data_IF_336834872127
#
_entry.id   IF_336834872127
#
_cell.length_a   1.000
_cell.length_b   1.000
_cell.length_c   1.000
_cell.angle_alpha   90.00
_cell.angle_beta   90.00
_cell.angle_gamma   90.00
#
_symmetry.space_group_name_H-M   'P 1'
#
loop_
_entity.id
_entity.type
_entity.pdbx_description
1 polymer ?
#
# COMPACT_ATOMS: atom_id res chain seq x y z
N UNK A 1 24.77 -5.07 11.59
CA UNK A 1 22.90 -5.11 11.04
C UNK A 1 22.72 -4.11 10.13
N UNK A 2 22.13 -4.97 9.23
CA UNK A 2 21.38 -3.99 7.92
C UNK A 2 20.34 -2.98 8.44
N UNK A 3 20.75 -1.83 8.14
CA UNK A 3 20.14 -0.29 8.49
C UNK A 3 18.79 -0.09 7.20
N UNK A 4 17.74 -1.00 7.24
CA UNK A 4 16.57 -0.41 6.39
C UNK A 4 17.40 1.04 5.53
N UNK A 5 17.81 1.29 4.18
CA UNK A 5 18.37 1.58 3.43
C UNK A 5 17.20 2.13 2.29
N UNK A 6 16.70 3.13 2.52
CA UNK A 6 15.47 3.48 1.05
C UNK A 6 16.40 4.22 -0.04
N UNK A 7 16.36 3.50 -1.32
CA UNK A 7 16.86 4.25 -2.64
C UNK A 7 16.66 5.68 -2.65
N UNK A 8 17.72 6.78 -2.82
CA UNK A 8 17.44 7.75 -3.17
C UNK A 8 16.33 8.40 -3.45
N UNK A 9 15.86 7.27 -5.06
CA UNK A 9 15.10 7.85 -6.30
C UNK A 9 13.47 7.89 -4.94
N UNK A 10 13.56 6.41 -4.05
CA UNK A 10 11.98 6.70 -3.10
C UNK A 10 12.28 7.89 -2.03
N UNK A 11 13.07 7.85 -1.90
CA UNK A 11 13.26 9.81 -0.82
C UNK A 11 12.65 10.52 -1.82
N UNK A 12 13.32 10.50 -2.30
CA UNK A 12 13.27 11.82 -3.27
C UNK A 12 11.26 11.72 -3.93
N UNK A 13 10.77 10.76 -4.09
CA UNK A 13 9.13 10.67 -4.14
C UNK A 13 8.48 10.91 -2.75
N UNK A 14 8.85 10.76 -1.39
CA UNK A 14 8.53 10.74 -0.42
C UNK A 14 8.59 12.69 0.04
N UNK A 15 9.45 12.80 -0.55
CA UNK A 15 9.68 14.32 -0.34
C UNK A 15 9.06 14.91 -1.26
N UNK A 16 8.73 14.60 -2.25
CA UNK A 16 7.71 15.55 -3.49
C UNK A 16 5.95 15.13 -2.88
N UNK A 17 6.01 14.18 -2.52
CA UNK A 17 4.68 13.50 -1.48
C UNK A 17 4.59 14.60 -0.46
N UNK A 18 5.14 14.78 0.28
CA UNK A 18 5.36 15.20 1.58
C UNK A 18 4.59 17.28 1.51
N UNK A 19 5.60 17.48 0.36
CA UNK A 19 5.10 18.92 -0.09
C UNK A 19 3.20 19.29 -0.52
N UNK A 20 3.41 18.09 -1.20
CA UNK A 20 1.94 18.08 -2.49
C UNK A 20 0.90 17.71 -0.94
N UNK A 21 1.19 16.78 0.06
CA UNK A 21 0.11 16.46 0.77
C UNK A 21 -0.23 17.98 1.91
N UNK A 22 1.33 18.42 2.43
CA UNK A 22 1.21 19.46 3.30
C UNK A 22 0.29 20.83 2.69
N UNK A 23 0.47 20.80 1.04
CA UNK A 23 -0.29 21.89 0.04
C UNK A 23 -1.38 22.06 0.17
N UNK A 24 -2.10 20.37 0.38
CA UNK A 24 -3.58 20.21 0.17
C UNK A 24 -4.29 19.79 1.48
N UNK A 25 -3.48 20.02 2.58
CA UNK A 25 -4.25 19.94 3.83
C UNK A 25 -4.38 18.38 4.16
N UNK A 26 -3.94 17.83 3.10
CA UNK A 26 -3.95 16.23 3.29
C UNK A 26 -3.19 15.40 4.70
N UNK A 27 -3.64 14.16 4.54
CA UNK A 27 -3.23 13.16 5.41
C UNK A 27 -3.34 11.69 4.90
N UNK A 28 -1.85 11.14 4.94
CA UNK A 28 -2.16 9.90 3.97
C UNK A 28 -2.52 8.23 5.52
N UNK A 29 -3.05 7.62 4.78
CA UNK A 29 -3.45 6.35 5.72
C UNK A 29 -2.39 5.35 4.91
N UNK A 30 -1.63 4.15 5.30
CA UNK A 30 -1.45 2.95 4.30
C UNK A 30 -1.59 2.08 4.81
N UNK A 31 -2.48 0.56 4.00
CA UNK A 31 -2.63 -0.90 4.15
C UNK A 31 -2.25 -1.48 3.25
N UNK A 32 -0.88 -2.18 4.14
CA UNK A 32 -0.08 -3.06 3.69
C UNK A 32 -0.12 -4.25 3.96
N UNK A 33 0.18 -5.41 2.78
CA UNK A 33 0.33 -6.92 3.24
C UNK A 33 1.58 -7.17 2.69
N UNK A 34 1.53 -7.46 1.64
CA UNK A 34 3.05 -8.17 0.90
C UNK A 34 4.22 -7.23 1.40
N UNK A 35 3.90 -5.36 1.46
CA UNK A 35 5.07 -5.11 1.87
C UNK A 35 5.28 -4.61 3.45
N UNK A 36 4.81 -5.44 4.26
CA UNK A 36 5.02 -5.61 5.67
C UNK A 36 4.93 -4.42 6.64
N UNK A 37 4.75 -2.78 6.01
CA UNK A 37 5.16 -1.78 6.38
C UNK A 37 6.07 -1.33 5.81
N UNK A 38 6.53 -1.17 4.51
CA UNK A 38 7.21 -0.63 4.15
C UNK A 38 6.93 0.76 3.49
N UNK A 39 5.64 1.17 2.92
CA UNK A 39 5.67 2.06 2.67
C UNK A 39 5.37 3.28 4.04
N UNK A 40 4.93 2.60 4.54
CA UNK A 40 4.55 3.28 6.17
C UNK A 40 6.50 4.24 6.44
N UNK A 41 7.26 2.78 6.70
CA UNK A 41 8.67 2.77 6.62
C UNK A 41 9.39 4.15 6.04
N UNK A 42 9.03 4.23 4.25
CA UNK A 42 9.56 4.94 3.12
C UNK A 42 8.69 6.16 3.78
N UNK A 43 7.39 6.59 4.26
CA UNK A 43 6.64 7.81 4.29
C UNK A 43 7.62 8.18 5.72
N UNK A 44 8.07 7.65 7.03
CA UNK A 44 8.41 7.95 7.85
C UNK A 44 9.88 8.19 8.14
N UNK A 45 10.60 8.04 6.45
CA UNK A 45 12.10 8.19 6.59
C UNK A 45 12.42 9.39 6.42
N UNK A 46 11.69 10.78 6.89
CA UNK A 46 11.88 11.61 6.71
C UNK A 46 11.33 12.68 7.41
N UNK A 47 11.91 13.60 7.71
CA UNK A 47 11.61 14.27 9.21
C UNK A 47 10.26 15.24 8.87
N UNK A 48 9.43 15.45 9.93
CA UNK A 48 8.28 16.24 9.65
C UNK A 48 7.30 15.06 8.89
N UNK A 49 7.36 14.27 8.74
CA UNK A 49 6.15 13.04 8.27
C UNK A 49 4.54 13.49 9.10
N UNK A 50 4.89 13.37 10.49
CA UNK A 50 3.79 13.57 11.39
C UNK A 50 2.78 14.15 10.63
N UNK A 51 2.97 15.65 10.05
CA UNK A 51 2.29 16.63 9.26
C UNK A 51 0.86 16.01 8.61
N UNK A 52 1.86 15.00 7.91
CA UNK A 52 1.00 14.15 6.83
C UNK A 52 0.51 12.76 6.79
N UNK A 53 1.35 12.22 7.53
CA UNK A 53 1.40 10.52 7.41
C UNK A 53 0.57 10.54 8.67
N UNK A 54 -0.70 9.64 8.77
CA UNK A 54 -1.72 9.62 9.51
C UNK A 54 -1.18 8.31 10.41
N UNK A 55 -1.77 7.12 9.51
CA UNK A 55 -1.04 5.89 10.12
C UNK A 55 -0.86 4.62 8.89
N UNK A 56 -0.41 3.75 9.60
CA UNK A 56 -0.28 2.54 9.03
C UNK A 56 -0.91 1.47 9.37
N UNK A 57 -1.55 0.57 8.57
CA UNK A 57 -1.97 -0.88 8.54
C UNK A 57 -1.66 -1.93 8.15
N UNK A 58 -0.91 -2.55 8.93
CA UNK A 58 -0.01 -3.76 8.18
C UNK A 58 -1.13 -5.33 8.78
N UNK A 59 -1.67 -5.14 7.42
CA UNK A 59 -2.68 -6.82 7.33
C UNK A 59 -2.17 -7.45 6.53
N UNK A 60 -1.25 -8.29 7.44
CA UNK A 60 -0.45 -9.58 6.12
C UNK A 60 -1.36 -10.50 6.23
N UNK A 61 -2.55 -11.09 7.63
CA UNK A 61 -3.14 -12.18 7.11
C UNK A 61 -4.38 -11.72 6.77
N UNK A 62 -5.30 -12.66 6.47
CA UNK A 62 -6.76 -12.45 5.79
C UNK A 62 -7.24 -11.85 6.95
N UNK A 63 -7.38 -12.65 7.90
CA UNK A 63 -8.04 -12.42 9.53
C UNK A 63 -7.87 -10.60 9.75
N UNK A 64 -6.76 -10.16 9.74
CA UNK A 64 -5.78 -8.99 10.20
C UNK A 64 -6.81 -7.69 9.28
N UNK A 65 -6.81 -8.24 7.51
CA UNK A 65 -7.51 -7.47 6.95
C UNK A 65 -8.82 -7.34 7.12
N UNK A 66 -9.45 -8.24 7.38
CA UNK A 66 -11.30 -7.96 8.38
C UNK A 66 -11.35 -7.68 9.38
N UNK A 67 -10.17 -7.62 10.54
CA UNK A 67 -10.61 -7.09 11.59
C UNK A 67 -9.92 -5.87 11.88
N UNK A 68 -8.76 -5.14 11.17
CA UNK A 68 -8.43 -3.96 10.80
C UNK A 68 -8.58 -3.57 10.04
N UNK A 69 -9.20 -3.46 8.89
CA UNK A 69 -10.03 -2.83 7.98
C UNK A 69 -11.43 -3.20 7.65
N UNK A 70 -12.10 -3.65 8.10
CA UNK A 70 -13.42 -4.58 7.55
C UNK A 70 -13.49 -4.95 6.41
N UNK A 71 -12.17 -5.55 6.04
CA UNK A 71 -12.79 -5.92 4.63
C UNK A 71 -13.30 -7.34 4.67
N UNK A 72 -14.54 -7.59 4.00
CA UNK A 72 -15.57 -8.55 4.18
C UNK A 72 -14.79 -10.53 3.98
N UNK A 73 -14.88 -11.13 4.69
CA UNK A 73 -14.34 -12.04 4.81
C UNK A 73 -14.65 -13.20 3.30
N UNK A 74 -16.27 -12.89 3.01
CA UNK A 74 -16.84 -13.01 2.22
C UNK A 74 -15.84 -12.45 0.74
N UNK A 75 -16.08 -11.62 0.91
CA UNK A 75 -15.09 -11.19 -0.31
C UNK A 75 -13.52 -11.64 -0.57
N UNK A 76 -12.70 -11.96 0.35
CA UNK A 76 -11.45 -12.56 0.29
C UNK A 76 -11.80 -14.05 -0.21
N UNK A 77 -13.39 -14.49 0.55
CA UNK A 77 -13.36 -15.84 -0.21
C UNK A 77 -13.08 -16.08 -1.43
N UNK A 78 -14.20 -15.00 -2.06
CA UNK A 78 -14.64 -14.97 -3.13
C UNK A 78 -13.81 -14.94 -4.61
N UNK A 79 -12.76 -14.18 -3.97
CA UNK A 79 -12.12 -13.05 -5.54
C UNK A 79 -10.57 -13.82 -4.58
N UNK A 80 -9.70 -13.97 -3.54
CA UNK A 80 -8.78 -13.95 -2.97
C UNK A 80 -7.81 -13.14 -2.68
N UNK A 81 -7.14 -13.20 -1.60
CA UNK A 81 -6.65 -11.84 -1.24
C UNK A 81 -6.19 -10.59 -1.91
N UNK A 82 -5.40 -11.34 -3.09
CA UNK A 82 -4.82 -10.61 -4.16
C UNK A 82 -5.81 -10.21 -5.12
N UNK A 83 -6.42 -9.25 -5.35
CA UNK A 83 -7.38 -9.20 -6.05
C UNK A 83 -7.39 -7.59 -6.02
N UNK A 84 -8.47 -7.13 -7.46
CA UNK A 84 -9.09 -5.43 -6.92
C UNK A 84 -9.87 -5.63 -6.42
N UNK A 85 -11.19 -6.42 -5.53
CA UNK A 85 -12.21 -6.50 -4.85
C UNK A 85 -11.26 -5.76 -3.84
N UNK A 86 -10.51 -7.12 -2.98
CA UNK A 86 -9.68 -6.86 -1.73
C UNK A 86 -8.74 -5.42 -1.61
N UNK A 87 -7.72 -5.54 -2.84
CA UNK A 87 -7.51 -3.95 -2.81
C UNK A 87 -8.35 -2.26 -2.60
N UNK A 88 -9.56 -2.29 -3.38
CA UNK A 88 -10.25 -1.32 -2.94
C UNK A 88 -11.01 -1.44 -1.61
N UNK A 89 -11.25 -2.88 -0.91
CA UNK A 89 -11.69 -2.59 -0.16
C UNK A 89 -10.50 -2.71 1.43
N UNK A 90 -9.70 -2.62 0.98
CA UNK A 90 -8.16 -2.13 1.78
C UNK A 90 -8.14 -0.35 2.31
N UNK A 91 -8.56 0.10 0.71
CA UNK A 91 -8.56 1.28 0.97
C UNK A 91 -9.87 2.35 1.70
N UNK A 92 -10.81 1.68 1.44
CA UNK A 92 -11.65 2.21 1.91
C UNK A 92 -11.99 2.16 3.42
N UNK A 93 -11.88 0.69 3.91
CA UNK A 93 -11.16 -0.06 5.33
C UNK A 93 -10.63 1.30 6.16
N UNK A 94 -9.52 1.64 5.27
CA UNK A 94 -8.44 2.25 5.80
C UNK A 94 -8.69 4.05 6.24
N UNK A 95 -9.48 4.11 5.19
CA UNK A 95 -10.09 5.86 5.12
C UNK A 95 -11.30 5.50 6.00
N UNK A 96 -12.01 4.36 6.21
CA UNK A 96 -13.00 4.56 7.79
C UNK A 96 -12.39 4.03 8.65
N UNK A 97 -11.48 3.62 9.06
CA UNK A 97 -10.44 3.25 10.43
C UNK A 97 -9.41 4.55 10.84
N UNK A 98 -9.42 5.42 10.42
CA UNK A 98 -8.60 6.73 10.00
C UNK A 98 -9.23 7.92 10.32
N UNK A 99 -8.23 9.12 10.55
CA UNK A 99 -8.57 10.21 10.13
C UNK A 99 -7.59 10.89 8.75
N UNK A 100 -7.23 9.77 8.01
CA UNK A 100 -7.11 10.24 6.97
C UNK A 100 -7.76 11.10 5.78
N UNK A 101 -7.04 11.27 4.73
CA UNK A 101 -8.22 11.81 3.56
C UNK A 101 -7.57 11.10 2.30
N UNK A 102 -6.49 10.40 2.05
CA UNK A 102 -6.02 9.58 1.25
C UNK A 102 -5.54 8.54 1.71
N UNK A 103 -5.80 7.57 1.10
CA UNK A 103 -4.88 6.60 1.10
C UNK A 103 -4.51 5.34 0.07
N UNK A 104 -3.49 5.11 0.58
CA UNK A 104 -2.99 3.52 -0.72
C UNK A 104 -3.06 2.30 0.37
N UNK A 105 -3.12 1.07 -0.88
CA UNK A 105 -3.37 -0.41 -0.21
C UNK A 105 -2.88 -1.16 -1.23
N UNK A 106 -1.70 -1.91 -0.78
CA UNK A 106 -1.29 -2.74 -1.66
C UNK A 106 -1.54 -4.44 -1.42
N UNK A 107 -1.85 -5.49 -2.16
CA UNK A 107 -1.75 -6.78 -1.40
C UNK A 107 -1.35 -7.54 -2.48
N UNK A 108 -0.39 -8.92 -2.80
CA UNK A 108 0.43 -9.21 -3.75
C UNK A 108 1.32 -10.21 -3.51
N UNK A 109 1.33 -10.96 -4.35
CA UNK A 109 2.93 -12.15 -4.01
C UNK A 109 3.94 -11.78 -4.60
N UNK A 110 4.45 -11.38 -3.44
CA UNK A 110 6.14 -11.26 -3.70
C UNK A 110 7.03 -12.80 -3.53
N UNK A 111 6.50 -13.70 -3.50
CA UNK A 111 7.33 -14.64 -3.94
C UNK A 111 8.68 -15.35 -2.79
N UNK A 112 9.40 -16.22 -3.01
CA UNK A 112 9.17 -16.94 -4.16
C UNK A 112 7.99 -17.97 -4.65
N UNK A 113 7.33 -18.32 -3.29
CA UNK A 113 5.89 -19.33 -3.43
C UNK A 113 5.05 -18.15 -3.62
N UNK A 114 3.64 -19.16 -3.49
CA UNK A 114 2.27 -18.45 -3.63
C UNK A 114 2.17 -18.01 -4.91
N UNK A 115 2.58 -18.21 -5.78
CA UNK A 115 1.45 -18.14 -7.09
C UNK A 115 0.21 -19.16 -7.18
N UNK A 116 -0.72 -19.06 -7.90
CA UNK A 116 -1.99 -19.31 -8.24
C UNK A 116 -2.01 -19.14 -9.61
N UNK A 117 -2.90 -20.39 -10.05
CA UNK A 117 -3.39 -19.92 -11.40
C UNK A 117 -3.90 -18.61 -11.83
N UNK A 118 -3.32 -18.12 -13.19
CA UNK A 118 -3.58 -16.32 -13.00
C UNK A 118 -3.27 -14.75 -12.27
N UNK A 119 -2.48 -15.96 -11.66
CA UNK A 119 -1.84 -14.45 -10.52
C UNK A 119 -0.30 -15.27 -9.92
N UNK A 120 0.71 -15.24 -10.87
CA UNK A 120 2.03 -15.70 -11.07
C UNK A 120 2.52 -14.59 -9.84
N UNK A 121 3.87 -14.91 -9.34
CA UNK A 121 4.72 -14.23 -8.68
C UNK A 121 5.34 -12.57 -9.28
N UNK A 122 4.97 -11.93 -8.48
CA UNK A 122 5.08 -10.18 -8.48
C UNK A 122 3.63 -10.07 -9.22
N UNK A 123 2.51 -10.59 -9.15
CA UNK A 123 1.59 -9.73 -9.15
C UNK A 123 1.19 -9.24 -7.86
N UNK A 124 0.62 -7.86 -7.61
CA UNK A 124 0.18 -7.39 -7.34
C UNK A 124 -0.69 -5.93 -7.27
N UNK A 125 -1.85 -6.01 -6.73
CA UNK A 125 -3.00 -5.11 -6.66
C UNK A 125 -2.76 -3.99 -5.72
N UNK A 126 -2.47 -3.03 -6.57
CA UNK A 126 -2.31 -1.43 -5.57
C UNK A 126 -3.68 -0.22 -5.53
N UNK A 127 -4.19 -0.10 -4.67
CA UNK A 127 -5.68 0.60 -4.94
C UNK A 127 -4.74 1.78 -3.95
N UNK A 128 -5.57 3.28 -4.84
CA UNK A 128 -5.66 4.61 -3.55
C UNK A 128 -6.56 5.59 -4.44
N UNK A 129 -6.74 6.63 -3.30
CA UNK A 129 -7.61 7.45 -3.20
C UNK A 129 -8.37 7.91 -2.40
N UNK A 130 -9.35 8.54 -2.35
CA UNK A 130 -10.46 9.16 -0.90
C UNK A 130 -11.22 8.43 -1.63
N UNK A 131 -12.37 8.67 -0.17
CA UNK A 131 -13.88 7.36 -0.34
C UNK A 131 -14.63 8.48 -1.13
N UNK A 132 -15.19 7.51 -2.08
CA UNK A 132 -15.81 7.55 -3.21
C UNK A 132 -14.94 7.83 -4.49
N UNK A 133 -13.84 7.77 -4.26
CA UNK A 133 -12.78 8.04 -5.44
C UNK A 133 -11.28 7.02 -6.13
N UNK A 134 -12.06 5.80 -5.34
CA UNK A 134 -10.70 5.08 -5.81
C UNK A 134 -10.25 4.37 -6.72
N UNK A 135 -9.45 4.50 -6.78
CA UNK A 135 -8.57 4.04 -8.52
C UNK A 135 -7.86 2.47 -8.33
N UNK A 136 -7.75 1.39 -8.64
CA UNK A 136 -7.35 0.35 -8.61
C UNK A 136 -6.51 -0.03 -9.51
N UNK A 137 -5.19 -0.63 -9.87
CA UNK A 137 -4.13 -0.67 -10.79
C UNK A 137 -3.46 -2.53 -10.38
N UNK A 138 -3.85 -3.19 -11.41
CA UNK A 138 -2.64 -4.60 -11.69
C UNK A 138 -1.53 -4.32 -11.53
N UNK A 139 -0.42 -4.41 -10.77
CA UNK A 139 1.27 -4.75 -11.19
C UNK A 139 1.49 -6.07 -11.53
N UNK A 140 2.74 -6.34 -12.72
CA UNK A 140 3.15 -7.49 -12.69
C UNK A 140 4.92 -6.86 -12.51
N UNK A 141 5.43 -6.81 -11.57
CA UNK A 141 6.58 -6.75 -10.83
C UNK A 141 7.53 -8.22 -10.92
N UNK A 142 8.89 -7.38 -11.70
CA UNK A 142 10.23 -8.74 -12.23
C UNK A 142 11.25 -9.16 -10.80
N UNK A 143 11.78 -10.39 -10.90
CA UNK A 143 12.38 -10.09 -9.92
C UNK A 143 12.17 -10.59 -8.58
N UNK A 144 12.74 -11.01 -7.76
CA UNK A 144 12.73 -11.64 -6.61
C UNK A 144 11.94 -10.98 -5.28
N UNK A 145 11.80 -11.64 -4.55
CA UNK A 145 10.97 -10.54 -3.33
C UNK A 145 11.42 -9.77 -2.96
N UNK A 146 12.54 -9.51 -3.06
CA UNK A 146 12.96 -7.86 -2.53
C UNK A 146 12.76 -6.99 -3.38
N UNK A 147 13.03 -7.04 -5.16
CA UNK A 147 12.58 -6.52 -5.46
C UNK A 147 11.06 -6.25 -5.75
N UNK A 148 10.30 -7.24 -5.76
CA UNK A 148 8.72 -7.22 -5.72
C UNK A 148 8.22 -6.10 -4.96
N UNK A 149 8.74 -6.03 -3.45
CA UNK A 149 8.48 -5.30 -2.35
C UNK A 149 8.82 -3.63 -2.57
N UNK A 150 10.24 -3.67 -2.90
CA UNK A 150 10.53 -2.66 -3.21
C UNK A 150 10.06 -1.97 -4.51
N UNK A 151 9.41 -2.60 -5.34
CA UNK A 151 8.80 -1.93 -6.84
C UNK A 151 7.35 -1.85 -6.39
N UNK A 152 6.81 -2.34 -5.49
CA UNK A 152 5.36 -2.17 -5.05
C UNK A 152 5.49 -0.68 -4.22
N UNK A 153 6.49 -0.30 -3.20
CA UNK A 153 6.61 0.87 -2.52
C UNK A 153 6.52 1.83 -3.62
N UNK A 154 7.77 1.73 -4.71
CA UNK A 154 7.86 2.76 -5.45
C UNK A 154 6.74 3.45 -6.54
N UNK A 155 5.98 2.18 -6.64
CA UNK A 155 4.84 2.21 -7.53
C UNK A 155 3.42 2.64 -6.87
N UNK A 156 3.50 2.53 -5.30
CA UNK A 156 2.66 3.14 -4.66
C UNK A 156 2.77 4.44 -4.06
N UNK A 157 4.14 5.27 -4.41
CA UNK A 157 4.27 6.48 -3.89
C UNK A 157 4.23 7.22 -5.36
N UNK A 158 4.46 6.85 -6.28
CA UNK A 158 4.44 7.38 -7.70
C UNK A 158 2.26 7.97 -8.08
N UNK A 159 1.78 6.61 -7.66
CA UNK A 159 0.16 6.61 -8.11
C UNK A 159 -0.06 7.96 -6.98
N UNK A 160 0.45 7.98 -5.73
CA UNK A 160 0.13 9.15 -4.54
C UNK A 160 0.53 10.67 -5.17
N UNK A 161 1.40 10.36 -6.01
CA UNK A 161 2.02 11.85 -6.46
C UNK A 161 1.14 12.31 -7.65
N UNK A 162 0.39 11.43 -7.94
CA UNK A 162 -0.88 11.62 -9.30
C UNK A 162 -2.04 12.16 -8.66
N UNK A 163 -2.33 11.59 -7.57
CA UNK A 163 -3.85 11.97 -6.65
C UNK A 163 -4.47 12.40 -6.35
#
# INVERSE_FOLDING_TARGET
>A
VEVVNFESAVLAQVLALADRLRAGGDRLAAAESCTGGLIAAACTAVAGSSDWFERGFVTYSNEAKTEMLGVPAALIAAHGAVSEAVARAMVEGALRHSHATLAVAVTGIAGPGGAVPGKPVGTVWLAWGRMGAVQVERLQLAGDRSAVRGGTVAAALQRLLGA
#
